data_IF_846091711578
#
_entry.id   IF_846091711578
#
_cell.length_a   1.000
_cell.length_b   1.000
_cell.length_c   1.000
_cell.angle_alpha   90.00
_cell.angle_beta   90.00
_cell.angle_gamma   90.00
#
_symmetry.space_group_name_H-M   'P 1'
#
loop_
_entity.id
_entity.type
_entity.pdbx_description
1 polymer ?
#
# COMPACT_ATOMS: atom_id res chain seq x y z
N UNK A 1 28.78 -17.89 -17.52
CA UNK A 1 28.23 -16.59 -18.25
C UNK A 1 26.89 -17.30 -18.88
N UNK A 2 25.73 -16.27 -17.94
CA UNK A 2 24.49 -16.54 -18.34
C UNK A 2 24.24 -15.18 -18.31
N UNK A 3 23.48 -14.73 -20.51
CA UNK A 3 23.34 -14.13 -20.64
C UNK A 3 21.92 -13.26 -19.73
N UNK A 4 21.91 -12.43 -19.50
CA UNK A 4 20.59 -11.53 -19.04
C UNK A 4 20.71 -12.19 -16.81
N UNK A 5 21.58 -12.86 -16.67
CA UNK A 5 21.64 -13.03 -15.16
C UNK A 5 21.21 -11.70 -14.29
N UNK A 6 21.04 -11.71 -13.31
CA UNK A 6 20.60 -10.65 -12.23
C UNK A 6 21.69 -11.56 -11.15
N UNK A 7 22.43 -10.61 -10.78
CA UNK A 7 23.69 -10.75 -9.44
C UNK A 7 22.68 -9.63 -8.67
N UNK A 8 21.67 -9.89 -7.97
CA UNK A 8 21.47 -8.95 -6.43
C UNK A 8 22.44 -9.00 -5.78
N UNK A 9 22.14 -7.90 -5.31
CA UNK A 9 23.02 -7.52 -3.62
C UNK A 9 22.51 -7.82 -2.77
N UNK A 10 22.70 -8.10 -1.32
CA UNK A 10 22.01 -9.04 -0.58
C UNK A 10 21.29 -7.47 0.70
N UNK A 11 20.51 -7.85 1.25
CA UNK A 11 19.82 -6.71 1.96
C UNK A 11 18.51 -6.20 0.91
N UNK A 12 17.92 -5.70 2.29
CA UNK A 12 16.29 -4.97 1.99
C UNK A 12 16.81 -3.61 1.78
N UNK A 13 15.68 -3.27 0.66
CA UNK A 13 15.32 -1.52 -0.21
C UNK A 13 14.33 -1.30 1.00
N UNK A 14 14.59 -0.37 2.10
CA UNK A 14 13.53 0.38 2.60
C UNK A 14 12.60 1.44 2.09
N UNK A 15 11.52 1.06 2.12
CA UNK A 15 10.50 1.74 0.94
C UNK A 15 10.38 2.81 2.04
N UNK A 16 9.77 4.49 1.18
CA UNK A 16 9.26 5.73 2.13
C UNK A 16 9.95 5.90 3.50
N UNK A 17 11.23 5.71 3.51
CA UNK A 17 11.90 6.01 4.77
C UNK A 17 11.85 7.64 5.35
N UNK A 18 11.58 8.33 6.56
CA UNK A 18 11.82 9.47 6.34
C UNK A 18 10.57 10.04 6.31
N UNK A 19 9.22 9.16 5.75
CA UNK A 19 7.94 10.38 5.88
C UNK A 19 7.21 9.34 6.49
N UNK A 20 6.25 11.17 6.63
CA UNK A 20 4.95 10.53 7.74
C UNK A 20 4.25 9.45 7.48
N UNK A 21 3.90 8.35 8.26
CA UNK A 21 3.09 7.15 7.76
C UNK A 21 2.01 7.73 9.17
N UNK A 22 0.53 6.97 8.74
CA UNK A 22 -0.43 7.52 9.18
C UNK A 22 -1.50 6.20 9.33
N UNK A 23 -2.18 6.47 10.07
CA UNK A 23 -3.57 5.46 10.77
C UNK A 23 -4.90 5.43 9.73
N UNK A 24 -5.10 4.04 9.15
CA UNK A 24 -6.44 4.30 8.63
C UNK A 24 -6.56 2.71 8.49
N UNK A 25 -7.94 2.40 9.08
CA UNK A 25 -8.66 0.41 8.88
C UNK A 25 -9.58 0.96 8.04
N UNK A 26 -10.06 -0.32 6.99
CA UNK A 26 -10.16 0.32 5.96
C UNK A 26 -11.78 -1.03 5.88
N UNK A 27 -12.94 -0.71 5.61
CA UNK A 27 -13.85 -2.13 5.09
C UNK A 27 -14.85 -1.40 4.16
N UNK A 28 -14.62 -2.88 3.26
CA UNK A 28 -16.02 -2.13 1.76
C UNK A 28 -17.11 -2.60 2.45
N UNK A 29 -17.88 -1.60 2.06
CA UNK A 29 -19.20 -1.79 2.60
C UNK A 29 -20.43 -1.96 1.02
N UNK A 30 -19.79 -2.17 -0.18
CA UNK A 30 -19.95 -2.57 -1.00
C UNK A 30 -20.15 -3.94 -1.57
N UNK A 31 -20.85 -4.23 -2.65
CA UNK A 31 -21.11 -5.64 -3.32
C UNK A 31 -20.10 -6.41 -4.08
N UNK A 32 -19.12 -5.47 -4.24
CA UNK A 32 -18.16 -6.23 -5.67
C UNK A 32 -16.53 -5.43 -4.87
N UNK A 33 -15.62 -6.48 -5.28
CA UNK A 33 -14.24 -6.26 -5.01
C UNK A 33 -13.98 -4.81 -5.36
N UNK A 34 -12.85 -4.57 -4.52
CA UNK A 34 -12.02 -3.03 -4.61
C UNK A 34 -10.63 -3.50 -4.21
N UNK A 35 -9.84 -2.99 -5.30
CA UNK A 35 -8.38 -2.43 -5.67
C UNK A 35 -7.80 -1.37 -5.18
N UNK A 36 -6.68 -0.98 -4.66
CA UNK A 36 -6.73 0.38 -4.61
C UNK A 36 -4.93 0.19 -5.15
N UNK A 37 -4.10 1.41 -5.66
CA UNK A 37 -3.08 1.64 -6.08
C UNK A 37 -2.63 2.44 -5.51
N UNK A 38 -0.49 1.69 -4.72
CA UNK A 38 -0.20 2.35 -4.37
C UNK A 38 0.46 3.97 -3.84
N UNK A 39 -0.08 4.69 -4.97
CA UNK A 39 0.03 6.03 -5.40
C UNK A 39 -1.65 6.62 -5.63
N UNK A 40 -2.63 5.87 -4.94
CA UNK A 40 -3.99 6.68 -4.84
C UNK A 40 -4.68 7.62 -4.01
N UNK A 41 -5.15 8.72 -4.24
CA UNK A 41 -5.34 9.65 -2.87
C UNK A 41 -6.24 9.57 -2.30
N UNK A 42 -6.24 8.14 -1.12
CA UNK A 42 -7.00 7.54 -0.28
C UNK A 42 -7.95 8.50 0.58
N UNK A 43 -8.09 9.92 0.28
CA UNK A 43 -9.21 11.09 1.17
C UNK A 43 -9.69 12.09 -0.09
N UNK A 44 -9.79 11.46 -1.05
CA UNK A 44 -10.92 11.94 -2.11
C UNK A 44 -12.28 11.52 -1.42
N UNK A 45 -13.23 13.04 -1.15
CA UNK A 45 -14.19 12.60 -1.15
C UNK A 45 -15.31 12.04 -1.62
N UNK A 46 -15.65 10.61 -2.28
CA UNK A 46 -17.11 9.86 -2.80
C UNK A 46 -16.41 8.23 -1.88
N UNK A 47 -18.03 8.27 -1.35
CA UNK A 47 -18.07 7.05 -1.51
C UNK A 47 -17.60 6.16 -0.08
N UNK A 48 -18.78 4.96 0.69
CA UNK A 48 -18.68 5.42 2.33
C UNK A 48 -17.99 4.45 2.40
N UNK A 49 -16.96 4.37 2.66
CA UNK A 49 -15.51 3.76 4.01
C UNK A 49 -15.62 4.81 4.55
N UNK A 50 -16.11 4.16 5.95
CA UNK A 50 -16.18 4.53 7.37
C UNK A 50 -15.00 4.51 7.75
N UNK A 51 -14.10 5.31 7.30
CA UNK A 51 -12.42 5.63 7.45
C UNK A 51 -12.39 6.02 8.70
N UNK A 52 -12.22 4.73 10.25
CA UNK A 52 -10.93 5.07 11.34
C UNK A 52 -9.52 4.76 11.04
N UNK A 53 -8.50 5.63 12.01
CA UNK A 53 -7.13 5.97 11.70
C UNK A 53 -6.64 4.53 12.19
N UNK A 54 -6.16 3.60 11.20
CA UNK A 54 -5.67 2.11 12.09
C UNK A 54 -4.72 1.13 11.32
N UNK A 55 -4.21 1.73 9.72
CA UNK A 55 -3.30 1.31 8.89
C UNK A 55 -2.34 0.35 9.54
N UNK A 56 -1.76 -0.07 9.04
CA UNK A 56 -0.56 -1.42 8.90
C UNK A 56 -0.46 -1.95 7.56
N UNK A 57 -0.03 -1.59 6.59
CA UNK A 57 0.21 -2.61 4.95
C UNK A 57 1.16 -3.11 4.76
N UNK A 58 0.89 -3.81 5.66
CA UNK A 58 1.74 -5.18 5.14
C UNK A 58 1.23 -5.59 4.12
N UNK A 59 2.05 -5.37 2.98
CA UNK A 59 1.74 -5.92 1.77
C UNK A 59 2.59 -7.99 2.27
N UNK A 60 1.47 -8.41 2.13
CA UNK A 60 1.72 -10.23 2.27
C UNK A 60 2.30 -10.46 -0.03
#
# INVERSE_FOLDING_TARGET
MIPGEYQLAEGDILANVGRKTVKIEVTNSGDRPIQVGSHYHFLKPIMPLNLTALWRVECA
#
